data_IF_199427967639
#
_entry.id   IF_199427967639
#
_cell.length_a   1.000
_cell.length_b   1.000
_cell.length_c   1.000
_cell.angle_alpha   90.00
_cell.angle_beta   90.00
_cell.angle_gamma   90.00
#
_symmetry.space_group_name_H-M   'P 1'
#
loop_
_entity.id
_entity.type
_entity.pdbx_description
1 polymer ?
#
# COMPACT_ATOMS: atom_id res chain seq x y z
N UNK A 1 -27.52 22.10 -80.71
CA UNK A 1 -26.04 21.23 -80.00
C UNK A 1 -25.67 21.62 -79.02
N UNK A 2 -26.55 20.54 -78.15
CA UNK A 2 -26.44 20.55 -76.67
C UNK A 2 -25.20 19.55 -76.15
N UNK A 3 -24.09 20.08 -75.68
CA UNK A 3 -22.80 19.58 -75.06
C UNK A 3 -23.47 18.93 -73.38
N UNK A 4 -23.90 17.93 -73.56
CA UNK A 4 -24.18 17.31 -71.85
C UNK A 4 -22.68 17.33 -71.04
N UNK A 5 -22.23 18.25 -70.12
CA UNK A 5 -20.94 18.19 -69.46
C UNK A 5 -21.36 17.19 -67.99
N UNK A 6 -21.49 15.78 -68.29
CA UNK A 6 -21.21 14.91 -67.20
C UNK A 6 -20.19 15.02 -66.02
N UNK A 7 -20.65 15.70 -64.98
CA UNK A 7 -20.21 16.20 -63.34
C UNK A 7 -19.72 14.75 -62.85
N UNK A 8 -18.94 14.03 -62.71
CA UNK A 8 -18.53 13.11 -61.56
C UNK A 8 -18.18 13.55 -60.25
N UNK A 9 -19.13 13.30 -59.66
CA UNK A 9 -18.52 14.00 -58.02
C UNK A 9 -17.78 12.48 -57.87
N UNK A 10 -16.56 13.19 -57.30
CA UNK A 10 -15.89 11.32 -56.01
C UNK A 10 -16.48 12.13 -54.84
N UNK A 11 -16.58 11.25 -54.28
CA UNK A 11 -16.89 11.30 -52.60
C UNK A 11 -15.85 10.65 -52.21
N UNK A 12 -14.93 11.57 -51.65
CA UNK A 12 -13.62 10.77 -50.87
C UNK A 12 -14.10 10.46 -49.55
N UNK A 13 -14.53 9.48 -49.32
CA UNK A 13 -14.86 8.82 -47.40
C UNK A 13 -13.82 9.14 -47.30
N UNK A 14 -13.91 10.16 -46.07
CA UNK A 14 -12.70 10.00 -44.93
C UNK A 14 -12.64 8.88 -43.83
N UNK A 15 -11.86 7.73 -44.02
CA UNK A 15 -12.12 6.92 -43.35
C UNK A 15 -10.93 6.84 -41.90
N UNK A 16 -11.88 8.26 -40.42
CA UNK A 16 -11.34 8.28 -39.70
C UNK A 16 -11.16 7.22 -38.67
N UNK A 17 -10.27 6.18 -38.76
CA UNK A 17 -10.06 5.25 -37.59
C UNK A 17 -9.73 6.01 -36.14
N UNK A 18 -10.38 5.92 -35.43
CA UNK A 18 -10.03 6.19 -33.86
C UNK A 18 -9.39 5.22 -33.10
N UNK A 19 -8.23 5.22 -33.64
CA UNK A 19 -7.17 4.47 -32.52
C UNK A 19 -8.00 4.60 -30.92
N UNK A 20 -8.67 4.03 -30.52
CA UNK A 20 -8.52 3.83 -29.27
C UNK A 20 -7.53 3.04 -28.33
N UNK A 21 -6.28 3.77 -28.23
CA UNK A 21 -5.12 3.10 -27.37
C UNK A 21 -6.11 2.95 -26.09
N UNK A 22 -6.13 1.80 -25.54
CA UNK A 22 -6.49 1.25 -24.27
C UNK A 22 -5.46 1.43 -23.08
N UNK A 23 -5.10 2.43 -22.55
CA UNK A 23 -4.49 2.56 -21.66
C UNK A 23 -3.98 1.85 -20.52
N UNK A 24 -3.26 0.40 -20.79
CA UNK A 24 -3.39 -0.59 -19.55
C UNK A 24 -2.91 -0.09 -18.92
N UNK A 25 -3.22 0.59 -17.66
CA UNK A 25 -2.76 1.08 -16.51
C UNK A 25 -2.32 -0.32 -15.88
N UNK A 26 -0.83 -0.45 -15.65
CA UNK A 26 -0.41 -1.11 -14.70
C UNK A 26 -0.19 -0.79 -13.48
N UNK A 27 -0.97 -1.50 -12.57
CA UNK A 27 -1.00 -1.40 -11.35
C UNK A 27 0.48 -1.87 -10.50
N UNK A 28 1.16 -0.85 -9.55
CA UNK A 28 2.07 -1.19 -9.79
C UNK A 28 1.79 -2.93 -8.85
N UNK A 29 2.93 -4.35 -8.57
CA UNK A 29 2.16 -5.26 -7.88
C UNK A 29 2.59 -4.75 -6.23
N UNK A 30 1.11 -5.44 -5.51
CA UNK A 30 1.21 -4.93 -4.05
C UNK A 30 2.02 -5.99 -3.23
N UNK A 31 2.80 -4.83 -2.52
CA UNK A 31 3.67 -5.47 -1.71
C UNK A 31 2.84 -6.90 -0.67
N UNK A 32 3.96 -7.73 -0.77
CA UNK A 32 3.68 -8.95 0.19
C UNK A 32 3.55 -8.54 1.51
N UNK A 33 2.84 -9.58 2.50
CA UNK A 33 2.71 -9.89 3.63
C UNK A 33 4.01 -9.92 4.13
N UNK A 34 5.09 -9.39 5.42
CA UNK A 34 5.99 -10.11 6.22
C UNK A 34 4.78 -10.54 7.89
N UNK A 35 5.76 -11.90 7.83
CA UNK A 35 5.82 -12.41 9.40
C UNK A 35 6.57 -12.23 10.09
N UNK A 36 6.54 -12.33 11.30
CA UNK A 36 7.19 -12.38 12.43
C UNK A 36 6.69 -13.25 13.48
N UNK A 37 6.84 -14.40 13.74
CA UNK A 37 6.77 -15.51 14.47
C UNK A 37 7.80 -15.68 15.93
N UNK A 38 7.61 -15.29 17.00
CA UNK A 38 8.48 -15.11 18.04
C UNK A 38 8.07 -15.15 19.28
N UNK A 39 8.57 -15.95 20.43
CA UNK A 39 7.99 -15.80 21.81
C UNK A 39 6.48 -15.84 22.24
N UNK A 40 5.72 -16.94 21.33
CA UNK A 40 4.62 -17.55 21.16
C UNK A 40 3.27 -16.44 20.27
N UNK A 41 3.78 -15.36 19.98
CA UNK A 41 3.36 -14.05 18.65
C UNK A 41 3.27 -13.99 17.81
N UNK A 42 2.68 -14.19 16.92
CA UNK A 42 2.68 -13.68 15.29
C UNK A 42 1.85 -13.09 15.20
N UNK A 43 2.84 -11.72 14.21
CA UNK A 43 1.99 -10.83 13.76
C UNK A 43 2.42 -10.69 12.38
N UNK A 44 1.64 -10.17 11.62
CA UNK A 44 1.66 -10.13 10.15
C UNK A 44 0.92 -8.96 9.57
N UNK A 45 1.91 -8.43 9.41
CA UNK A 45 1.70 -6.74 8.66
C UNK A 45 1.91 -6.84 7.12
N UNK A 46 0.82 -6.06 6.17
CA UNK A 46 0.66 -6.14 4.66
C UNK A 46 0.56 -4.68 4.63
N UNK A 47 1.17 -4.02 3.43
CA UNK A 47 1.08 -2.70 3.32
C UNK A 47 -0.42 -2.64 2.32
N UNK A 48 -1.13 -2.09 2.94
CA UNK A 48 -2.65 -2.09 2.05
C UNK A 48 -2.86 -0.61 0.73
N UNK A 49 -2.32 0.86 1.58
CA UNK A 49 -2.39 1.70 0.63
C UNK A 49 -0.71 2.11 0.82
N UNK A 50 -0.49 2.79 -0.20
CA UNK A 50 1.29 3.12 -0.23
C UNK A 50 1.40 3.59 -1.65
N UNK A 51 2.60 4.67 -1.23
CA UNK A 51 2.63 5.20 -3.05
C UNK A 51 2.44 6.82 -2.41
N UNK A 52 3.29 7.55 -4.17
CA UNK A 52 2.97 8.99 -4.04
C UNK A 52 1.67 9.72 -4.12
N UNK A 53 0.72 9.08 -4.70
CA UNK A 53 -0.72 9.47 -5.02
C UNK A 53 -1.31 9.37 -3.19
N UNK A 54 -0.98 8.44 -2.54
CA UNK A 54 -1.88 7.93 -1.00
C UNK A 54 -1.30 9.54 -0.09
N UNK A 55 -2.35 10.28 0.25
CA UNK A 55 -1.66 10.96 1.47
C UNK A 55 -1.56 10.64 2.94
N UNK A 56 -2.61 9.45 2.88
CA UNK A 56 -2.33 8.35 4.16
C UNK A 56 -1.56 6.68 3.62
N UNK A 57 -0.51 6.37 4.41
CA UNK A 57 0.13 4.66 4.24
C UNK A 57 -0.88 4.31 5.03
N UNK A 58 -1.42 2.78 4.85
CA UNK A 58 -1.77 1.74 5.37
C UNK A 58 -1.50 0.52 5.76
N UNK A 59 -1.35 0.01 6.81
CA UNK A 59 -0.59 -1.00 6.95
C UNK A 59 -1.50 -1.95 8.21
N UNK A 60 -2.37 -3.10 7.20
CA UNK A 60 -2.78 -3.55 8.30
C UNK A 60 -1.88 -5.20 9.15
N UNK A 61 -2.39 -4.86 10.25
CA UNK A 61 -1.15 -5.70 11.48
C UNK A 61 -2.60 -6.61 12.08
N UNK A 62 -2.13 -8.25 11.72
CA UNK A 62 -2.92 -8.78 12.28
C UNK A 62 -2.10 -9.99 13.32
N UNK A 63 -2.37 -9.90 15.04
CA UNK A 63 -1.80 -10.18 15.81
C UNK A 63 -2.32 -11.48 16.42
N UNK A 64 -1.46 -12.43 16.59
CA UNK A 64 -2.09 -14.20 17.32
C UNK A 64 -1.23 -14.57 18.41
N UNK A 65 -1.80 -15.24 19.03
CA UNK A 65 -1.32 -15.25 20.84
C UNK A 65 -1.88 -16.56 21.16
N UNK A 66 -1.20 -17.66 21.90
CA UNK A 66 -1.86 -18.33 22.49
C UNK A 66 -1.08 -18.33 24.01
N UNK A 67 -0.53 -17.59 24.46
CA UNK A 67 1.00 -17.44 25.73
C UNK A 67 0.15 -15.87 26.60
N UNK A 68 0.19 -14.77 25.79
CA UNK A 68 -0.26 -13.44 26.53
C UNK A 68 -0.93 -12.57 25.82
N UNK A 69 -1.60 -11.86 26.94
CA UNK A 69 -2.57 -10.61 26.01
C UNK A 69 -1.56 -9.69 25.38
N UNK A 70 -2.32 -9.09 24.07
CA UNK A 70 -1.82 -8.10 23.40
C UNK A 70 -2.44 -6.79 23.32
N UNK A 71 -1.33 -6.31 24.58
CA UNK A 71 -1.56 -4.99 25.19
C UNK A 71 -1.17 -4.10 24.77
N UNK A 72 -0.34 -3.87 24.20
CA UNK A 72 0.19 -3.17 23.52
C UNK A 72 -0.37 -1.88 22.61
N UNK A 73 0.10 -0.34 22.82
CA UNK A 73 -0.49 0.73 22.26
C UNK A 73 0.15 0.93 20.78
N UNK A 74 -0.05 0.43 19.80
CA UNK A 74 0.46 0.09 18.50
C UNK A 74 0.74 1.81 18.17
N UNK A 75 -0.17 2.57 18.52
CA UNK A 75 0.70 4.14 18.13
C UNK A 75 1.99 4.24 18.26
N UNK A 76 1.63 3.94 19.61
CA UNK A 76 3.09 4.22 20.58
C UNK A 76 4.54 3.18 20.44
N UNK A 77 4.21 1.85 20.31
CA UNK A 77 5.07 0.65 19.66
C UNK A 77 5.92 0.44 18.42
N UNK A 78 4.63 1.41 17.48
CA UNK A 78 5.35 1.20 15.84
C UNK A 78 5.78 2.64 15.47
N UNK A 79 6.87 2.24 14.26
CA UNK A 79 7.16 3.08 13.90
C UNK A 79 7.70 2.83 12.86
N UNK A 80 7.52 3.34 11.28
CA UNK A 80 7.71 3.26 10.03
C UNK A 80 9.46 4.27 9.61
N UNK A 81 9.67 3.95 9.09
CA UNK A 81 11.72 4.15 8.72
C UNK A 81 11.71 3.92 6.96
N UNK A 82 12.07 5.00 6.55
CA UNK A 82 12.13 4.79 5.28
C UNK A 82 13.69 4.55 4.89
N UNK A 83 14.47 4.59 3.61
CA UNK A 83 15.25 3.93 3.03
C UNK A 83 16.62 4.67 3.31
N UNK A 84 16.11 6.20 3.62
CA UNK A 84 16.76 7.37 4.25
C UNK A 84 17.31 7.48 6.06
N UNK A 85 16.27 6.44 6.36
CA UNK A 85 16.36 6.23 7.82
C UNK A 85 15.57 7.33 8.63
N UNK A 86 14.82 8.05 8.00
CA UNK A 86 13.84 9.19 8.30
C UNK A 86 12.95 8.35 9.34
N UNK A 87 11.83 8.64 10.24
CA UNK A 87 11.11 8.12 11.27
C UNK A 87 9.87 8.83 11.03
N UNK A 88 8.68 8.09 11.20
CA UNK A 88 7.82 8.32 10.89
C UNK A 88 6.58 7.64 11.89
N UNK A 89 5.94 8.32 12.78
CA UNK A 89 4.90 8.06 14.08
C UNK A 89 3.95 7.71 12.87
N UNK A 90 2.69 6.64 13.97
CA UNK A 90 1.85 6.37 13.33
C UNK A 90 0.96 7.50 13.67
N UNK A 91 -0.23 7.94 12.80
CA UNK A 91 -0.82 9.02 12.71
C UNK A 91 -2.24 8.27 13.62
N UNK A 92 -2.62 7.36 13.68
CA UNK A 92 -3.48 6.33 13.88
C UNK A 92 -3.63 4.76 14.04
N UNK A 93 -4.79 4.09 14.98
CA UNK A 93 -5.24 3.20 14.89
C UNK A 93 -6.38 3.02 14.56
N UNK A 94 -6.91 1.86 13.72
CA UNK A 94 -8.19 1.68 13.64
C UNK A 94 -8.48 -0.48 13.60
N UNK A 95 -8.86 -0.32 14.75
CA UNK A 95 -9.28 -1.51 14.62
C UNK A 95 -9.50 -2.62 16.16
N UNK A 96 -8.87 -3.39 16.60
CA UNK A 96 -9.29 -3.95 17.94
C UNK A 96 -8.93 -3.15 18.74
N UNK A 97 -9.26 -3.00 20.00
CA UNK A 97 -8.63 -2.42 21.55
C UNK A 97 -7.75 -3.49 22.15
N UNK A 98 -6.35 -2.57 22.63
CA UNK A 98 -5.53 -3.83 23.48
C UNK A 98 -5.98 -4.53 24.71
N UNK A 99 -5.81 -5.88 23.95
CA UNK A 99 -5.82 -6.75 25.17
C UNK A 99 -6.49 -7.90 23.89
N UNK A 100 -6.78 -9.31 24.66
CA UNK A 100 -7.30 -10.44 24.21
C UNK A 100 -5.87 -11.41 23.42
N UNK A 101 -6.29 -12.29 22.64
CA UNK A 101 -5.22 -13.24 21.79
C UNK A 101 -5.35 -13.66 20.56
N UNK A 102 -6.46 -12.10 19.64
CA UNK A 102 -6.10 -12.19 18.74
C UNK A 102 -6.85 -10.63 18.25
N UNK A 103 -6.08 -9.75 17.54
CA UNK A 103 -5.82 -8.29 17.38
C UNK A 103 -5.83 -8.27 16.09
N UNK A 104 -6.60 -7.31 15.10
CA UNK A 104 -6.92 -6.89 13.83
C UNK A 104 -7.02 -5.41 13.56
N UNK A 105 -6.41 -4.56 12.76
CA UNK A 105 -6.67 -3.46 12.45
C UNK A 105 -5.68 -2.73 11.66
N UNK A 106 -5.69 -1.35 11.33
CA UNK A 106 -4.70 -1.25 10.04
C UNK A 106 -4.28 -0.25 11.20
N UNK A 107 -2.77 0.71 11.10
CA UNK A 107 -1.82 1.07 11.19
C UNK A 107 -1.93 2.29 10.09
N UNK A 108 -2.24 3.63 10.48
CA UNK A 108 -1.72 5.13 9.75
C UNK A 108 -0.60 5.78 9.65
N UNK A 109 0.13 6.13 8.95
CA UNK A 109 0.57 7.25 8.77
C UNK A 109 0.76 7.80 7.87
N UNK A 110 1.63 9.43 8.08
CA UNK A 110 1.31 10.26 6.81
C UNK A 110 1.91 9.73 6.01
N UNK A 111 2.16 10.27 4.63
CA UNK A 111 2.80 9.61 3.30
C UNK A 111 4.57 10.24 3.78
N UNK A 112 5.49 9.46 3.47
CA UNK A 112 6.87 10.37 3.25
C UNK A 112 6.69 11.44 2.66
N UNK A 113 7.78 12.58 2.69
CA UNK A 113 7.70 13.91 1.73
C UNK A 113 7.82 13.36 0.30
N UNK A 114 9.20 12.10 0.07
CA UNK A 114 9.51 11.25 -0.85
C UNK A 114 9.23 9.96 -0.95
N UNK A 115 8.82 9.39 -2.55
CA UNK A 115 8.37 7.94 -2.45
C UNK A 115 9.86 7.12 -2.15
N UNK A 116 10.09 6.59 -1.15
CA UNK A 116 11.45 5.91 -0.85
C UNK A 116 11.56 4.63 -1.56
N UNK A 117 12.68 4.02 -1.77
CA UNK A 117 12.89 2.22 -2.72
C UNK A 117 12.90 1.66 -1.65
N UNK A 118 12.67 1.95 -0.41
CA UNK A 118 12.64 1.03 0.91
C UNK A 118 12.16 1.70 1.70
N UNK A 119 11.42 0.43 2.80
CA UNK A 119 10.42 0.82 4.04
C UNK A 119 10.89 -0.17 5.09
N UNK A 120 11.04 0.15 6.43
CA UNK A 120 10.16 -0.91 6.99
C UNK A 120 9.35 -0.35 8.19
N UNK A 121 8.77 -1.02 8.35
CA UNK A 121 7.64 -0.82 10.09
C UNK A 121 8.55 -1.93 10.82
N UNK A 122 8.63 -1.03 12.25
CA UNK A 122 9.07 -1.63 13.49
C UNK A 122 8.13 -1.70 14.61
N UNK A 123 7.76 -2.67 15.52
CA UNK A 123 6.84 -2.59 16.49
C UNK A 123 7.91 -3.41 17.15
N UNK A 124 7.41 -2.83 18.80
CA UNK A 124 8.67 -2.62 19.74
C UNK A 124 7.16 -3.28 20.75
N UNK A 125 8.03 -4.19 21.77
CA UNK A 125 7.53 -4.54 22.76
C UNK A 125 6.11 -5.76 22.58
N UNK A 126 5.86 -6.01 21.91
CA UNK A 126 4.64 -6.96 21.43
C UNK A 126 4.94 -8.67 22.03
N UNK A 127 4.62 -8.89 22.48
CA UNK A 127 4.64 -10.78 23.41
C UNK A 127 5.90 -10.69 24.45
N UNK A 128 6.55 -9.31 24.73
CA UNK A 128 7.76 -9.13 25.22
C UNK A 128 9.03 -9.36 23.96
N UNK A 129 9.24 -9.47 22.91
CA UNK A 129 10.30 -9.35 22.18
C UNK A 129 10.64 -7.78 21.92
N UNK A 130 11.76 -7.57 21.93
CA UNK A 130 12.21 -5.88 21.90
C UNK A 130 11.75 -5.55 20.43
N UNK A 131 11.90 -5.70 19.28
CA UNK A 131 11.53 -5.32 17.99
C UNK A 131 11.50 -6.24 16.98
N UNK A 132 10.47 -6.82 16.44
CA UNK A 132 9.80 -6.89 15.15
C UNK A 132 10.23 -6.09 13.99
N UNK A 133 10.65 -6.48 13.13
CA UNK A 133 10.71 -5.24 11.87
C UNK A 133 10.40 -6.42 10.53
N UNK A 134 9.69 -5.26 10.00
CA UNK A 134 8.94 -5.77 8.66
C UNK A 134 9.59 -5.02 7.24
N UNK A 135 10.40 -5.58 6.49
CA UNK A 135 11.17 -4.56 5.63
C UNK A 135 10.64 -4.85 4.09
N UNK A 136 10.30 -4.04 3.50
CA UNK A 136 10.11 -3.76 1.63
C UNK A 136 10.72 -2.89 0.99
N UNK A 137 11.14 -3.75 -0.01
CA UNK A 137 11.90 -2.94 -0.97
C UNK A 137 11.01 -2.48 -2.25
N UNK A 138 10.91 -1.28 -2.81
CA UNK A 138 9.75 -0.99 -3.53
C UNK A 138 10.46 -0.72 -4.92
N UNK A 139 10.30 -1.09 -5.99
CA UNK A 139 10.43 -1.13 -7.01
C UNK A 139 10.18 -0.19 -8.08
#
# INVERSE_FOLDING_TARGET
>A
MLKLLSRIFIAAAVLSAAFLGALHSFAAPALAARTSDDAGVRVVVTPKVYGPSAAVWEFSVVMDTHVKPLSENLTQAAILIDGAGRRYQPTGWQGDAPGGHHRKGVLQFARPPEMPKSFELQITGVGGVAMRTFRWEVE
#
